data_IF_357137186539
#
_entry.id   IF_357137186539
#
_cell.length_a   1.000
_cell.length_b   1.000
_cell.length_c   1.000
_cell.angle_alpha   90.00
_cell.angle_beta   90.00
_cell.angle_gamma   90.00
#
_symmetry.space_group_name_H-M   'P 1'
#
loop_
_entity.id
_entity.type
_entity.pdbx_description
1 polymer ?
#
# COMPACT_ATOMS: atom_id res chain seq x y z
N UNK A 1 -35.00 16.36 1.07
CA UNK A 1 -34.53 17.02 -0.17
C UNK A 1 -33.84 16.32 -1.20
N UNK A 2 -34.24 15.76 -2.31
CA UNK A 2 -33.05 15.01 -2.83
C UNK A 2 -32.31 15.87 -3.40
N UNK A 3 -30.73 15.70 -3.20
CA UNK A 3 -29.32 16.81 -3.05
C UNK A 3 -29.34 15.83 -5.17
N UNK A 4 -29.22 16.78 -5.74
CA UNK A 4 -28.56 16.65 -6.89
C UNK A 4 -26.92 16.50 -6.86
N UNK A 5 -26.30 15.63 -7.74
CA UNK A 5 -25.11 15.00 -7.95
C UNK A 5 -24.34 16.41 -8.66
N UNK A 6 -23.49 17.02 -7.35
CA UNK A 6 -22.56 18.50 -8.02
C UNK A 6 -21.52 17.68 -8.79
N UNK A 7 -21.11 18.27 -9.96
CA UNK A 7 -19.63 17.95 -10.43
C UNK A 7 -18.69 19.39 -10.59
N UNK A 8 -18.05 19.71 -9.87
CA UNK A 8 -17.12 20.60 -9.51
C UNK A 8 -15.47 20.50 -11.06
N UNK A 9 -15.85 21.31 -11.80
CA UNK A 9 -14.93 21.30 -12.89
C UNK A 9 -14.17 22.57 -12.60
N UNK A 10 -12.01 22.05 -13.03
CA UNK A 10 -11.98 23.53 -13.07
C UNK A 10 -10.78 23.37 -14.47
N UNK A 11 -11.35 24.58 -14.83
CA UNK A 11 -10.53 24.49 -16.24
C UNK A 11 -9.34 26.18 -16.42
N UNK A 12 -7.82 25.61 -16.54
CA UNK A 12 -7.22 26.39 -17.06
C UNK A 12 -7.79 27.07 -18.24
N UNK A 13 -7.70 28.23 -18.29
CA UNK A 13 -8.05 29.48 -19.43
C UNK A 13 -6.70 30.18 -20.18
N UNK A 14 -6.31 30.16 -21.16
CA UNK A 14 -5.32 30.90 -21.29
C UNK A 14 -6.12 32.09 -22.58
N UNK A 15 -5.46 33.08 -22.53
CA UNK A 15 -5.54 34.44 -23.08
C UNK A 15 -4.75 34.43 -24.30
N UNK A 16 -4.74 34.51 -25.44
CA UNK A 16 -3.75 35.12 -26.75
C UNK A 16 -2.60 34.24 -26.57
N UNK A 17 -2.66 33.04 -25.59
CA UNK A 17 -1.32 31.61 -26.12
C UNK A 17 -1.82 30.53 -26.10
N UNK A 18 -1.75 29.61 -26.93
CA UNK A 18 -1.78 28.11 -27.05
C UNK A 18 -1.46 27.84 -25.70
N UNK A 19 -2.34 26.62 -24.56
CA UNK A 19 -2.50 26.07 -23.38
C UNK A 19 -0.78 25.27 -23.83
N UNK A 20 -0.02 25.51 -22.33
CA UNK A 20 1.29 24.78 -22.50
C UNK A 20 0.83 23.34 -22.82
N UNK A 21 1.32 22.28 -24.00
CA UNK A 21 1.32 20.97 -24.00
C UNK A 21 1.88 20.58 -22.93
N UNK A 22 1.42 19.79 -21.95
CA UNK A 22 1.61 18.76 -21.01
C UNK A 22 2.09 17.59 -21.67
N UNK A 23 3.38 17.08 -22.72
CA UNK A 23 3.42 16.21 -22.99
C UNK A 23 4.78 15.23 -21.84
N UNK A 24 4.56 14.89 -21.13
CA UNK A 24 5.40 14.26 -20.48
C UNK A 24 6.70 13.64 -20.78
N UNK A 25 7.86 14.60 -20.75
CA UNK A 25 9.29 14.15 -21.20
C UNK A 25 9.44 13.50 -19.85
N UNK A 26 10.29 12.22 -20.33
CA UNK A 26 11.01 11.38 -19.01
C UNK A 26 11.89 12.13 -18.21
N UNK A 27 11.80 11.82 -16.84
CA UNK A 27 12.90 12.74 -16.13
C UNK A 27 14.21 12.65 -16.48
N UNK A 28 14.86 13.48 -17.00
CA UNK A 28 16.16 13.56 -17.71
C UNK A 28 17.52 14.29 -16.80
N UNK A 29 18.04 12.61 -16.48
CA UNK A 29 18.60 12.39 -15.49
C UNK A 29 20.50 12.38 -15.89
N UNK A 30 21.32 13.17 -14.95
CA UNK A 30 22.61 12.62 -15.94
C UNK A 30 23.04 11.53 -15.67
N UNK A 31 23.72 11.12 -16.12
CA UNK A 31 24.34 9.65 -16.32
C UNK A 31 25.34 9.50 -15.07
N UNK A 32 25.61 9.02 -13.69
CA UNK A 32 25.95 9.00 -13.07
C UNK A 32 27.44 7.99 -13.42
N UNK A 33 28.55 8.45 -12.94
CA UNK A 33 29.72 7.21 -13.10
C UNK A 33 29.94 6.42 -11.99
N UNK A 34 30.36 5.38 -11.55
CA UNK A 34 30.44 4.01 -10.80
C UNK A 34 30.92 5.17 -9.44
N UNK A 35 32.00 6.18 -9.50
CA UNK A 35 33.16 6.76 -8.81
C UNK A 35 31.70 7.89 -8.16
N UNK A 36 30.54 7.72 -8.44
CA UNK A 36 29.50 8.65 -7.95
C UNK A 36 29.25 8.29 -6.43
N UNK A 37 29.18 9.48 -5.23
CA UNK A 37 28.71 9.51 -3.88
C UNK A 37 27.73 8.27 -4.02
N UNK A 38 27.46 7.10 -3.41
CA UNK A 38 26.36 6.25 -3.58
C UNK A 38 25.76 6.83 -2.40
N UNK A 39 24.68 6.28 -2.28
CA UNK A 39 23.48 6.13 -0.92
C UNK A 39 22.66 4.69 -1.40
N UNK A 40 22.64 3.73 0.20
CA UNK A 40 22.18 2.24 0.16
C UNK A 40 20.40 3.01 0.52
N UNK A 41 19.80 2.17 -0.40
CA UNK A 41 18.04 2.18 -0.51
C UNK A 41 17.87 1.44 0.18
N UNK A 42 17.05 0.57 1.09
CA UNK A 42 16.61 -0.27 1.68
C UNK A 42 15.04 -0.56 1.22
N UNK A 43 14.64 -0.79 0.53
CA UNK A 43 13.59 -1.54 -0.06
C UNK A 43 13.19 -0.44 -1.52
N UNK A 44 12.43 -0.93 -2.74
CA UNK A 44 11.78 -0.87 -3.67
C UNK A 44 10.82 -0.55 -3.63
N UNK A 45 9.68 -0.02 -2.83
CA UNK A 45 8.41 0.32 -2.31
C UNK A 45 8.57 2.24 -3.08
N UNK A 46 7.26 2.44 -2.73
CA UNK A 46 6.64 3.72 -3.70
C UNK A 46 7.93 4.56 -3.23
N UNK A 47 8.27 4.68 -1.70
CA UNK A 47 9.44 5.41 -0.90
C UNK A 47 10.82 5.50 -1.34
N UNK A 48 11.32 4.09 -1.30
CA UNK A 48 12.55 3.82 -2.10
C UNK A 48 13.14 4.38 -3.83
N UNK A 49 11.95 3.87 -4.51
CA UNK A 49 11.72 4.71 -5.92
C UNK A 49 11.79 6.20 -5.37
N UNK A 50 11.12 7.18 -5.14
CA UNK A 50 11.13 7.98 -5.37
C UNK A 50 12.43 8.89 -4.05
N UNK A 51 12.71 8.12 -3.44
CA UNK A 51 13.93 8.85 -2.95
C UNK A 51 15.44 8.49 -3.80
N UNK A 52 15.44 7.24 -4.53
CA UNK A 52 16.19 6.52 -5.74
C UNK A 52 16.80 7.73 -6.97
N UNK A 53 15.16 8.86 -7.26
CA UNK A 53 15.05 9.61 -7.68
C UNK A 53 15.75 10.93 -7.52
N UNK A 54 15.09 11.01 -6.23
CA UNK A 54 15.98 12.76 -5.54
C UNK A 54 17.45 12.12 -5.39
N UNK A 55 17.92 11.08 -5.32
CA UNK A 55 19.36 11.24 -5.37
C UNK A 55 19.78 11.22 -6.56
N UNK A 56 19.20 10.51 -7.53
CA UNK A 56 19.77 11.30 -9.29
C UNK A 56 19.81 12.63 -9.35
N UNK A 57 18.92 12.82 -9.08
CA UNK A 57 18.79 14.64 -9.76
C UNK A 57 19.62 15.66 -8.36
N UNK A 58 20.28 14.88 -7.32
CA UNK A 58 21.23 15.55 -6.29
C UNK A 58 22.72 15.11 -6.90
N UNK A 59 22.93 13.89 -8.26
CA UNK A 59 24.01 13.43 -8.56
C UNK A 59 24.57 12.08 -7.71
N UNK A 60 23.88 11.58 -6.83
CA UNK A 60 24.03 10.94 -5.99
C UNK A 60 23.54 9.38 -6.52
N UNK A 61 24.24 8.53 -6.66
CA UNK A 61 24.32 7.18 -7.22
C UNK A 61 23.78 6.21 -6.37
N UNK A 62 21.98 5.85 -6.19
CA UNK A 62 21.66 5.51 -5.97
C UNK A 62 21.39 3.95 -5.84
N UNK A 63 21.64 3.03 -4.76
CA UNK A 63 21.88 1.09 -4.47
C UNK A 63 20.48 1.15 -4.13
N UNK A 64 19.77 0.22 -4.73
CA UNK A 64 18.86 -0.08 -4.22
C UNK A 64 18.94 -1.28 -4.04
N UNK A 65 18.52 -2.39 -2.65
CA UNK A 65 18.04 -3.90 -2.36
C UNK A 65 16.56 -3.78 -2.07
N UNK A 66 16.36 -4.91 -2.70
CA UNK A 66 15.13 -5.59 -2.49
C UNK A 66 14.64 -6.61 -2.18
N UNK A 67 13.90 -7.23 -1.03
CA UNK A 67 14.31 -8.57 -0.58
C UNK A 67 13.09 -9.65 -1.73
N UNK A 68 12.22 -9.23 -2.30
CA UNK A 68 11.54 -9.71 -3.38
C UNK A 68 11.96 -9.52 -4.57
N UNK A 69 11.17 -10.06 -5.56
CA UNK A 69 11.04 -10.26 -7.06
C UNK A 69 10.91 -8.86 -8.20
N UNK A 70 11.41 -8.66 -9.02
CA UNK A 70 11.11 -7.65 -10.01
C UNK A 70 9.58 -7.86 -10.23
N UNK A 71 8.95 -6.56 -10.62
CA UNK A 71 7.33 -6.88 -10.50
C UNK A 71 6.80 -8.07 -11.96
N UNK A 72 7.85 -7.96 -12.73
CA UNK A 72 7.05 -9.27 -13.34
C UNK A 72 7.07 -10.85 -13.12
N UNK A 73 8.28 -10.99 -12.51
CA UNK A 73 8.22 -12.34 -11.67
C UNK A 73 7.40 -12.00 -10.39
N UNK A 74 7.45 -11.06 -9.62
CA UNK A 74 6.03 -10.91 -8.23
C UNK A 74 4.93 -11.56 -8.72
N UNK A 75 4.47 -11.26 -9.65
CA UNK A 75 3.34 -11.39 -10.22
C UNK A 75 3.21 -13.49 -10.14
N UNK A 76 4.30 -13.71 -10.58
CA UNK A 76 3.95 -15.40 -10.37
C UNK A 76 4.28 -15.63 -9.16
N UNK A 77 4.72 -15.09 -7.94
CA UNK A 77 4.85 -15.02 -6.85
C UNK A 77 3.68 -15.07 -6.03
N UNK A 78 2.66 -14.65 -6.66
CA UNK A 78 1.21 -13.73 -6.16
C UNK A 78 0.22 -15.16 -6.58
N UNK A 79 0.65 -16.23 -7.58
CA UNK A 79 -0.32 -17.37 -7.79
C UNK A 79 -0.48 -18.24 -6.49
N UNK A 80 0.50 -18.96 -6.24
CA UNK A 80 0.60 -19.77 -4.95
C UNK A 80 -0.24 -19.14 -3.67
N UNK A 81 -0.65 -18.28 -3.54
CA UNK A 81 -1.70 -17.69 -2.49
C UNK A 81 -2.86 -17.47 -2.77
N UNK A 82 -3.26 -17.55 -4.27
CA UNK A 82 -4.59 -18.18 -4.51
C UNK A 82 -4.71 -19.61 -4.99
N UNK A 83 -3.91 -20.47 -5.09
CA UNK A 83 -4.29 -21.92 -5.28
C UNK A 83 -3.42 -23.03 -4.44
N UNK A 84 -3.13 -22.21 -3.08
CA UNK A 84 -2.70 -23.20 -2.41
C UNK A 84 -2.41 -22.61 -1.19
N UNK A 85 -3.19 -21.55 -1.39
CA UNK A 85 -2.74 -20.41 0.31
C UNK A 85 -1.55 -20.22 0.98
N UNK A 86 -0.63 -20.74 -0.23
CA UNK A 86 1.03 -20.23 0.43
C UNK A 86 1.67 -18.90 -0.04
N UNK A 87 2.49 -18.63 1.27
CA UNK A 87 2.61 -16.87 0.96
C UNK A 87 4.07 -16.77 1.14
N UNK A 88 4.66 -16.46 -0.02
CA UNK A 88 6.45 -16.32 -0.46
C UNK A 88 6.98 -15.50 0.76
N UNK A 89 7.58 -15.57 1.75
CA UNK A 89 7.53 -14.63 2.73
C UNK A 89 8.43 -13.60 2.32
N UNK A 90 9.33 -13.25 1.77
CA UNK A 90 10.34 -12.18 0.41
C UNK A 90 9.40 -11.51 -0.57
N UNK A 91 8.64 -12.36 -1.02
CA UNK A 91 8.05 -11.66 -2.22
C UNK A 91 6.14 -12.35 -2.71
N UNK A 92 5.70 -10.95 -2.26
CA UNK A 92 3.99 -11.39 -1.93
C UNK A 92 3.28 -9.62 -2.21
N UNK A 93 2.60 -9.74 -1.63
CA UNK A 93 1.50 -8.07 -1.80
C UNK A 93 2.16 -7.19 -0.99
N UNK A 94 3.15 -7.18 0.33
CA UNK A 94 3.85 -6.18 0.84
C UNK A 94 5.16 -6.23 0.10
N UNK A 95 6.10 -7.14 -0.12
CA UNK A 95 7.18 -7.12 -0.65
C UNK A 95 7.60 -7.50 -2.07
N UNK A 96 8.95 -6.83 -2.58
CA UNK A 96 8.85 -6.78 -4.06
C UNK A 96 9.11 -5.52 -4.89
N UNK A 97 9.96 -5.18 -5.79
CA UNK A 97 9.20 -4.17 -6.58
C UNK A 97 8.28 -3.56 -6.79
N UNK A 98 8.17 -2.67 -6.25
CA UNK A 98 7.03 -1.48 -5.91
C UNK A 98 6.27 -1.85 -4.75
N UNK A 99 6.63 -2.25 -3.66
CA UNK A 99 5.94 -2.60 -2.46
C UNK A 99 4.68 -2.98 -2.65
N UNK A 100 3.58 -2.53 -1.66
CA UNK A 100 2.48 -2.96 -1.05
C UNK A 100 1.18 -2.14 -2.41
N UNK A 101 2.70 -1.19 -2.93
CA UNK A 101 1.36 -0.24 -3.71
C UNK A 101 1.09 -0.79 -4.92
N UNK A 102 2.13 -1.73 -5.65
CA UNK A 102 2.36 -2.47 -7.26
C UNK A 102 0.71 -2.81 -7.26
N UNK A 103 0.07 -3.84 -6.66
CA UNK A 103 -1.05 -4.22 -6.45
C UNK A 103 -2.15 -4.16 -5.36
N UNK A 104 -2.10 -2.40 -5.71
CA UNK A 104 -3.40 -1.82 -4.97
C UNK A 104 -4.08 -0.93 -5.62
N UNK A 105 -4.97 -0.49 -5.34
CA UNK A 105 -5.93 0.64 -6.16
C UNK A 105 -5.26 1.47 -6.79
N UNK A 106 -3.99 1.60 -6.18
CA UNK A 106 -3.35 3.18 -6.72
C UNK A 106 -3.40 3.96 -6.44
N UNK A 107 -4.64 4.60 -5.21
CA UNK A 107 -4.98 5.87 -5.11
C UNK A 107 -3.93 6.70 -4.73
N UNK A 108 -3.92 7.94 -5.29
CA UNK A 108 -2.81 9.01 -5.08
C UNK A 108 -3.23 10.50 -4.31
N UNK A 109 -4.51 10.51 -3.94
CA UNK A 109 -5.26 11.48 -3.05
C UNK A 109 -4.40 11.61 -1.71
N UNK A 110 -4.05 12.36 -1.35
CA UNK A 110 -3.53 13.07 0.31
C UNK A 110 -3.73 14.50 0.53
N UNK A 111 -3.99 14.71 2.04
CA UNK A 111 -4.23 15.84 2.77
C UNK A 111 -2.72 16.39 3.04
N UNK A 112 -1.86 15.40 2.59
CA UNK A 112 -0.40 16.11 3.05
C UNK A 112 0.30 17.06 2.56
N UNK A 113 -0.14 18.07 2.24
CA UNK A 113 -0.12 18.74 1.00
C UNK A 113 1.13 19.56 1.54
N UNK A 114 1.26 20.20 3.04
CA UNK A 114 1.74 20.67 3.43
C UNK A 114 3.74 20.32 3.53
N UNK A 115 3.92 18.97 3.64
CA UNK A 115 4.85 18.37 3.81
C UNK A 115 6.19 18.43 2.14
N UNK A 116 5.20 18.58 0.90
CA UNK A 116 5.93 19.00 -0.11
C UNK A 116 4.97 19.00 -1.22
N UNK A 117 5.81 19.08 -2.27
CA UNK A 117 4.65 19.47 -4.03
C UNK A 117 4.35 17.97 -4.52
N UNK A 118 2.64 18.09 -3.82
CA UNK A 118 2.36 16.76 -4.54
C UNK A 118 1.94 16.48 -5.79
N UNK A 119 1.99 17.72 -6.98
CA UNK A 119 1.59 17.90 -8.15
C UNK A 119 3.81 17.24 -8.79
N UNK A 120 4.29 17.00 -8.29
CA UNK A 120 5.35 16.77 -8.07
C UNK A 120 5.25 14.90 -8.68
N UNK A 121 4.99 14.48 -7.37
CA UNK A 121 4.80 12.62 -7.13
C UNK A 121 3.51 12.69 -8.66
N UNK A 122 2.69 13.38 -8.80
CA UNK A 122 1.65 13.04 -10.11
C UNK A 122 2.18 13.05 -11.78
N UNK A 123 2.97 14.55 -11.57
CA UNK A 123 3.70 14.15 -13.36
C UNK A 123 5.03 12.94 -12.80
N UNK A 124 5.65 13.04 -11.74
CA UNK A 124 6.58 11.83 -11.69
C UNK A 124 6.07 10.62 -12.07
N UNK A 125 4.56 10.20 -11.92
CA UNK A 125 4.19 9.05 -11.96
C UNK A 125 3.28 9.18 -13.90
N UNK A 126 3.13 10.43 -13.86
CA UNK A 126 2.23 10.41 -15.70
C UNK A 126 3.66 10.19 -16.17
N UNK A 127 4.94 10.85 -16.43
CA UNK A 127 5.98 10.89 -16.68
C UNK A 127 6.66 9.11 -17.17
N UNK A 128 6.08 8.36 -16.06
CA UNK A 128 6.33 6.65 -16.27
C UNK A 128 5.34 5.99 -16.88
N UNK A 129 3.92 6.74 -17.37
CA UNK A 129 2.62 6.05 -18.02
C UNK A 129 1.86 5.87 -17.00
N UNK A 130 1.10 6.50 -16.21
CA UNK A 130 0.56 6.71 -15.58
C UNK A 130 -0.49 7.62 -16.75
N UNK A 131 -2.43 7.09 -16.29
CA UNK A 131 -2.58 7.89 -16.75
C UNK A 131 -2.90 9.28 -16.56
N UNK A 132 -3.39 10.07 -17.79
CA UNK A 132 -2.93 11.66 -17.77
C UNK A 132 -4.38 12.42 -16.85
N UNK A 133 -4.96 11.16 -16.38
CA UNK A 133 -6.42 11.83 -15.82
C UNK A 133 -5.43 12.34 -14.11
N UNK A 134 -4.82 11.30 -13.58
CA UNK A 134 -4.45 11.65 -12.87
C UNK A 134 -3.86 13.09 -11.93
N UNK A 135 -3.30 13.81 -13.45
CA UNK A 135 -3.05 14.93 -12.85
C UNK A 135 -4.53 16.17 -13.12
N UNK A 136 -5.44 15.65 -13.18
CA UNK A 136 -6.68 16.83 -13.09
C UNK A 136 -8.07 16.32 -12.20
N UNK A 137 -7.98 14.92 -11.91
CA UNK A 137 -8.93 14.19 -11.03
C UNK A 137 -8.57 14.49 -9.64
N UNK A 138 -9.80 14.74 -9.19
CA UNK A 138 -9.92 15.52 -7.71
C UNK A 138 -9.50 13.99 -6.56
N UNK A 139 -9.65 12.95 -6.69
CA UNK A 139 -9.21 11.72 -6.31
C UNK A 139 -8.56 10.83 -7.46
N UNK A 140 -7.54 11.26 -7.65
CA UNK A 140 -7.13 10.48 -8.44
C UNK A 140 -6.25 9.26 -7.93
N UNK A 141 -6.34 8.17 -8.80
CA UNK A 141 -6.00 6.71 -8.99
C UNK A 141 -5.52 6.22 -10.02
N UNK A 142 -4.47 5.07 -10.01
CA UNK A 142 -3.70 4.48 -11.43
C UNK A 142 -4.61 3.01 -11.22
N UNK A 143 -4.86 2.01 -10.52
CA UNK A 143 -5.19 0.87 -10.89
C UNK A 143 -3.92 -0.36 -10.96
N UNK A 144 -4.37 -1.29 -10.15
CA UNK A 144 -3.31 -2.53 -10.10
C UNK A 144 -2.93 -3.07 -11.48
N UNK A 145 -3.51 -2.90 -12.20
CA UNK A 145 -3.24 -3.45 -13.51
C UNK A 145 -2.21 -2.28 -14.50
N UNK A 146 -1.93 -1.38 -14.26
CA UNK A 146 -1.43 -0.10 -14.50
C UNK A 146 -0.14 0.15 -13.47
N UNK A 147 -0.20 0.34 -12.23
CA UNK A 147 1.20 0.29 -11.77
C UNK A 147 2.33 -0.38 -11.84
N UNK A 148 2.03 -1.78 -12.35
CA UNK A 148 3.29 -2.67 -12.94
C UNK A 148 4.14 -1.87 -13.68
N UNK A 149 3.47 -1.27 -14.65
CA UNK A 149 4.59 -0.70 -16.18
C UNK A 149 5.30 0.31 -15.34
N UNK A 150 4.48 1.22 -14.22
CA UNK A 150 4.75 2.77 -14.05
C UNK A 150 6.15 2.30 -13.07
N UNK A 151 6.04 1.19 -12.46
CA UNK A 151 7.05 0.74 -11.43
C UNK A 151 8.13 0.85 -12.26
N UNK A 152 7.85 -0.24 -12.98
CA UNK A 152 9.40 -0.88 -14.13
C UNK A 152 9.94 -0.16 -14.73
N UNK A 153 8.70 1.16 -15.47
CA UNK A 153 9.57 2.44 -15.86
C UNK A 153 10.46 3.25 -14.93
N UNK A 154 9.96 3.75 -13.91
CA UNK A 154 10.64 4.17 -12.72
C UNK A 154 12.16 3.20 -12.47
N UNK A 155 12.03 2.06 -12.36
CA UNK A 155 13.37 1.34 -12.02
C UNK A 155 14.14 1.30 -13.21
N UNK A 156 14.04 1.22 -14.57
CA UNK A 156 14.81 1.47 -15.78
C UNK A 156 15.09 2.68 -15.84
N UNK A 157 14.52 3.96 -15.65
CA UNK A 157 14.96 5.46 -15.75
C UNK A 157 16.21 5.17 -14.29
N UNK A 158 16.18 4.70 -13.41
CA UNK A 158 16.80 4.43 -12.54
C UNK A 158 18.48 3.89 -12.41
N UNK A 159 18.48 2.97 -13.41
CA UNK A 159 19.45 2.31 -13.89
C UNK A 159 20.00 2.90 -15.30
N UNK A 160 19.27 3.17 -16.01
CA UNK A 160 19.76 3.72 -17.22
C UNK A 160 20.80 5.33 -17.01
N UNK A 161 20.28 5.35 -15.79
CA UNK A 161 20.65 7.07 -14.62
C UNK A 161 22.29 6.49 -13.76
N UNK A 162 23.03 4.63 -14.02
CA UNK A 162 24.09 4.72 -13.52
C UNK A 162 23.40 4.29 -11.72
N UNK A 163 22.14 4.18 -11.62
CA UNK A 163 21.77 3.49 -10.18
C UNK A 163 21.86 2.31 -10.17
N UNK A 164 21.81 1.59 -9.32
CA UNK A 164 21.54 -0.01 -8.94
C UNK A 164 20.38 -0.89 -8.14
N UNK A 165 19.72 -1.19 -8.92
CA UNK A 165 18.43 -2.01 -8.31
C UNK A 165 19.14 -3.78 -7.88
N UNK A 166 19.21 -4.08 -6.76
CA UNK A 166 19.29 -5.92 -6.33
C UNK A 166 17.57 -6.18 -5.74
N UNK A 167 17.22 -7.20 -6.92
CA UNK A 167 16.58 -8.23 -6.26
C UNK A 167 17.07 -9.13 -5.27
N UNK A 168 15.81 -9.88 -4.47
CA UNK A 168 16.56 -10.91 -4.47
C UNK A 168 17.66 -11.02 -2.73
N UNK A 169 17.24 -9.67 -2.43
CA UNK A 169 18.92 -9.25 -1.52
C UNK A 169 17.85 -8.53 -0.36
N UNK A 170 17.91 -9.00 0.27
CA UNK A 170 17.06 -9.31 1.77
C UNK A 170 17.93 -8.75 2.91
N UNK A 171 18.21 -7.08 3.43
CA UNK A 171 18.92 -7.39 4.67
C UNK A 171 18.61 -7.45 5.55
N UNK A 172 19.37 -8.06 6.39
CA UNK A 172 19.10 -8.93 8.02
C UNK A 172 20.42 -8.46 9.10
N UNK A 173 21.06 -7.22 8.57
CA UNK A 173 21.97 -6.76 9.89
C UNK A 173 22.39 -5.07 9.00
N UNK A 174 22.86 -4.80 10.18
CA UNK A 174 23.44 -3.34 9.88
C UNK A 174 25.23 -3.39 9.83
N UNK A 175 25.94 -3.02 9.53
CA UNK A 175 27.87 -2.57 9.45
C UNK A 175 27.37 -1.36 10.40
N UNK A 176 27.48 -1.50 11.61
CA UNK A 176 28.13 -0.24 12.41
C UNK A 176 29.56 -0.09 13.13
N UNK A 177 30.15 0.93 12.79
CA UNK A 177 31.64 1.28 13.63
C UNK A 177 31.46 2.42 14.26
N UNK A 178 31.73 2.02 15.95
CA UNK A 178 31.12 3.43 16.54
C UNK A 178 29.91 4.08 16.65
N UNK A 179 28.92 3.02 16.74
CA UNK A 179 27.64 3.47 16.36
C UNK A 179 27.13 4.31 15.35
N UNK A 180 27.80 4.23 14.13
CA UNK A 180 27.81 5.00 12.96
C UNK A 180 27.49 4.03 12.22
N UNK A 181 26.60 4.02 11.24
CA UNK A 181 26.64 3.37 9.62
C UNK A 181 27.34 3.07 8.89
N UNK A 182 27.50 2.17 8.77
CA UNK A 182 28.83 1.52 7.60
C UNK A 182 28.36 0.86 6.45
N UNK A 183 27.21 0.41 6.44
CA UNK A 183 26.71 -0.43 5.30
C UNK A 183 25.80 -1.57 5.85
N UNK A 184 25.44 -2.15 5.34
CA UNK A 184 24.54 -3.45 5.39
C UNK A 184 25.12 -5.26 5.34
N UNK A 185 24.39 -6.14 5.69
CA UNK A 185 24.91 -7.38 5.25
C UNK A 185 23.12 -8.29 4.76
N UNK A 186 23.41 -8.53 4.04
CA UNK A 186 21.86 -9.17 3.29
C UNK A 186 22.09 -10.89 3.71
N UNK A 187 21.11 -11.21 3.28
CA UNK A 187 20.84 -12.91 3.83
C UNK A 187 21.71 -14.05 3.01
N UNK A 188 22.04 -12.98 1.70
CA UNK A 188 22.73 -14.71 0.73
C UNK A 188 24.38 -14.11 0.99
N UNK A 189 24.60 -13.46 2.15
CA UNK A 189 26.32 -13.17 2.30
C UNK A 189 26.79 -11.61 2.07
N UNK A 190 26.02 -11.06 0.77
CA UNK A 190 26.42 -9.93 0.18
C UNK A 190 26.31 -8.87 1.38
N UNK A 191 27.60 -8.06 0.87
CA UNK A 191 27.47 -6.65 1.82
C UNK A 191 27.65 -5.62 0.92
N UNK A 192 27.17 -4.76 1.24
CA UNK A 192 27.18 -3.42 0.52
C UNK A 192 27.67 -1.83 1.36
N UNK A 193 28.61 -1.42 1.27
CA UNK A 193 28.85 -0.52 2.70
C UNK A 193 28.62 0.93 1.71
N UNK A 194 28.18 1.76 2.63
CA UNK A 194 27.90 3.20 2.48
C UNK A 194 27.75 3.72 4.28
N UNK A 195 28.13 5.12 4.05
CA UNK A 195 27.88 5.95 5.19
C UNK A 195 26.25 6.68 5.33
N UNK A 196 25.72 6.38 4.15
CA UNK A 196 24.25 7.04 3.83
C UNK A 196 23.78 6.11 3.59
N UNK A 197 21.97 5.56 4.32
CA UNK A 197 21.24 4.96 4.15
C UNK A 197 19.97 5.33 4.48
N UNK A 198 19.22 4.77 3.38
CA UNK A 198 17.23 5.45 3.43
C UNK A 198 17.01 4.12 4.09
N UNK A 199 15.82 3.92 5.15
CA UNK A 199 15.44 2.96 5.38
C UNK A 199 14.02 3.30 4.87
N UNK A 200 13.39 2.53 3.63
CA UNK A 200 12.19 2.50 2.76
C UNK A 200 11.54 0.51 3.07
N UNK A 201 11.57 0.21 3.73
CA UNK A 201 11.04 -0.84 3.98
C UNK A 201 9.36 -1.04 4.07
N UNK A 202 8.65 -0.47 4.32
CA UNK A 202 7.37 -0.19 4.36
C UNK A 202 7.00 -0.82 5.86
N UNK A 203 6.10 -0.48 6.51
CA UNK A 203 5.76 -1.31 7.70
C UNK A 203 5.28 -2.35 8.04
N UNK A 204 5.41 -3.60 6.75
CA UNK A 204 5.18 -4.56 6.97
C UNK A 204 6.44 -5.40 6.94
N UNK A 205 7.82 -5.05 7.65
CA UNK A 205 8.97 -5.64 7.83
C UNK A 205 9.47 -5.69 9.20
N UNK A 206 9.05 -6.75 9.94
CA UNK A 206 8.64 -6.58 11.18
C UNK A 206 9.77 -6.99 11.48
N UNK A 207 10.60 -7.99 10.85
CA UNK A 207 12.27 -8.30 11.05
C UNK A 207 12.93 -6.63 11.33
N UNK A 208 13.13 -6.10 10.56
CA UNK A 208 13.51 -5.08 10.36
C UNK A 208 13.53 -4.21 11.55
N UNK A 209 11.74 -4.19 12.22
CA UNK A 209 11.91 -3.47 13.64
C UNK A 209 12.16 -3.88 14.38
N UNK A 210 12.62 -5.81 14.68
CA UNK A 210 13.34 -6.42 15.40
C UNK A 210 14.25 -5.83 15.19
N UNK A 211 15.08 -5.87 14.25
CA UNK A 211 16.68 -5.67 14.10
C UNK A 211 16.90 -4.32 14.37
N UNK A 212 16.18 -3.01 14.40
CA UNK A 212 16.38 -2.37 14.82
C UNK A 212 16.68 -2.06 16.35
N UNK A 213 15.66 -3.01 16.97
CA UNK A 213 15.44 -3.30 18.47
C UNK A 213 16.46 -3.59 18.86
N UNK A 214 16.83 -4.85 18.38
CA UNK A 214 18.08 -6.02 19.06
C UNK A 214 19.21 -4.71 18.55
N UNK A 215 19.64 -3.74 17.84
CA UNK A 215 21.30 -3.07 17.07
C UNK A 215 21.00 -1.88 17.97
N UNK A 216 19.64 -1.71 19.40
CA UNK A 216 19.43 -0.29 20.26
C UNK A 216 19.35 0.74 19.45
N UNK A 217 18.91 0.89 18.25
CA UNK A 217 18.36 1.96 17.64
C UNK A 217 17.13 2.99 18.18
N UNK A 218 17.17 3.69 18.50
CA UNK A 218 15.85 4.53 19.12
C UNK A 218 14.57 4.14 17.95
N UNK A 219 13.43 3.66 18.81
CA UNK A 219 11.94 3.88 18.31
C UNK A 219 11.23 4.40 18.87
N UNK A 220 10.04 4.88 18.65
CA UNK A 220 8.69 5.60 19.26
C UNK A 220 7.73 4.47 19.12
N UNK A 221 6.94 3.84 20.36
CA UNK A 221 5.73 3.62 19.97
C UNK A 221 4.67 4.78 19.20
N UNK A 222 3.88 4.30 18.21
CA UNK A 222 3.15 5.60 17.78
C UNK A 222 1.48 4.75 17.33
N UNK A 223 0.47 5.42 17.42
CA UNK A 223 -0.81 5.13 17.76
C UNK A 223 -1.02 4.53 16.15
N UNK A 224 -1.61 3.59 15.83
CA UNK A 224 -2.23 2.96 14.77
C UNK A 224 -3.49 2.53 14.84
N UNK A 225 -4.17 2.04 13.73
CA UNK A 225 -5.36 1.44 13.22
C UNK A 225 -5.72 0.16 13.46
N UNK A 226 -6.86 -0.66 13.83
CA UNK A 226 -6.75 -1.94 13.49
C UNK A 226 -8.27 -2.15 13.32
N UNK A 227 -8.68 -2.81 12.52
CA UNK A 227 -10.16 -3.37 12.30
C UNK A 227 -10.31 -4.70 11.04
N UNK A 228 -11.43 -4.52 10.54
CA UNK A 228 -12.13 -5.29 9.74
C UNK A 228 -12.42 -4.79 8.19
N UNK A 229 -12.24 -5.81 7.26
CA UNK A 229 -12.32 -5.11 6.19
C UNK A 229 -14.21 -5.65 5.88
N UNK A 230 -15.25 -4.63 5.17
CA UNK A 230 -16.14 -4.65 4.79
C UNK A 230 -16.57 -4.80 3.33
N UNK A 231 -17.38 -5.80 3.06
CA UNK A 231 -17.41 -5.72 1.26
C UNK A 231 -19.02 -5.60 1.20
N UNK A 232 -19.23 -5.25 0.20
CA UNK A 232 -20.42 -4.91 -0.28
C UNK A 232 -20.67 -4.80 -1.93
N UNK A 233 -21.91 -4.80 -2.27
CA UNK A 233 -22.40 -5.17 -3.48
C UNK A 233 -22.16 -3.66 -4.03
N UNK A 234 -21.16 -3.11 -4.73
CA UNK A 234 -21.29 -1.94 -5.84
C UNK A 234 -22.44 -1.10 -5.91
N UNK A 235 -23.52 -1.74 -6.11
CA UNK A 235 -25.00 -0.90 -6.80
C UNK A 235 -25.47 -0.74 -5.48
N UNK A 236 -25.11 -1.07 -4.12
CA UNK A 236 -25.44 -0.52 -2.96
C UNK A 236 -25.17 0.84 -3.18
N UNK A 237 -23.70 0.97 -3.17
CA UNK A 237 -22.94 1.90 -2.56
C UNK A 237 -22.98 3.47 -3.79
N UNK A 238 -23.56 2.52 -4.78
CA UNK A 238 -24.20 3.24 -6.33
C UNK A 238 -25.27 4.47 -5.41
N UNK A 239 -25.99 3.09 -5.07
CA UNK A 239 -27.49 3.93 -5.12
C UNK A 239 -27.76 4.81 -4.11
N UNK A 240 -27.04 4.54 -2.98
CA UNK A 240 -26.68 5.32 -1.61
C UNK A 240 -26.38 7.16 -2.14
N UNK A 241 -24.98 6.98 -2.70
CA UNK A 241 -24.19 7.86 -2.99
C UNK A 241 -24.73 9.21 -4.20
N UNK A 242 -25.35 8.48 -5.10
CA UNK A 242 -25.56 8.67 -6.09
C UNK A 242 -27.77 9.18 -5.97
N UNK A 243 -27.90 8.71 -4.73
CA UNK A 243 -29.37 8.66 -4.95
C UNK A 243 -30.39 8.09 -6.39
N UNK A 244 -29.94 6.70 -6.50
CA UNK A 244 -30.87 6.29 -7.49
C UNK A 244 -32.08 5.73 -7.05
N UNK A 245 -32.92 5.49 -7.72
CA UNK A 245 -34.30 5.46 -7.40
C UNK A 245 -34.54 3.37 -8.04
N UNK A 246 -34.91 2.84 -7.13
CA UNK A 246 -35.64 1.42 -7.01
C UNK A 246 -34.30 1.03 -7.73
N UNK A 247 -34.21 0.30 -9.04
CA UNK A 247 -33.10 -0.40 -9.43
C UNK A 247 -32.61 -0.08 -10.61
N UNK A 248 -32.43 1.36 -10.55
CA UNK A 248 -31.85 2.11 -11.41
C UNK A 248 -30.48 1.82 -11.52
N UNK A 249 -30.08 1.41 -12.76
CA UNK A 249 -28.06 1.46 -13.08
C UNK A 249 -27.67 2.36 -12.97
N UNK A 250 -26.26 2.81 -12.23
CA UNK A 250 -25.47 4.01 -12.08
C UNK A 250 -25.10 4.47 -13.39
N UNK A 251 -25.22 5.59 -13.78
CA UNK A 251 -25.05 6.24 -15.57
C UNK A 251 -23.50 5.88 -15.81
N UNK A 252 -23.48 5.55 -17.05
CA UNK A 252 -21.74 5.34 -17.27
C UNK A 252 -21.02 6.21 -17.54
N UNK A 253 -21.15 7.67 -17.37
CA UNK A 253 -20.52 8.95 -17.43
C UNK A 253 -20.64 9.24 -15.79
N UNK A 254 -20.99 8.35 -14.57
CA UNK A 254 -20.46 8.14 -13.37
C UNK A 254 -19.51 7.18 -13.04
N UNK A 255 -18.58 7.44 -11.94
CA UNK A 255 -17.50 6.81 -11.90
C UNK A 255 -18.22 5.73 -10.80
N UNK A 256 -17.73 4.41 -10.77
CA UNK A 256 -17.93 3.81 -9.50
C UNK A 256 -18.02 4.49 -7.88
N UNK A 257 -19.17 4.61 -7.41
CA UNK A 257 -19.33 5.25 -6.05
C UNK A 257 -18.76 4.94 -4.80
N UNK A 258 -17.94 5.88 -4.50
CA UNK A 258 -16.87 5.75 -2.81
C UNK A 258 -18.07 6.63 -1.80
N UNK A 259 -17.49 5.94 -0.70
CA UNK A 259 -17.28 6.77 0.71
C UNK A 259 -16.45 6.92 1.65
N UNK A 260 -16.91 7.84 2.20
CA UNK A 260 -15.99 8.09 3.63
C UNK A 260 -16.89 8.11 4.90
N UNK A 261 -16.19 7.41 6.11
CA UNK A 261 -16.99 7.48 7.00
C UNK A 261 -16.14 7.75 7.42
N UNK A 262 -16.06 8.59 9.25
CA UNK A 262 -15.12 9.21 10.44
C UNK A 262 -16.25 9.52 11.44
N UNK A 263 -15.78 8.79 12.40
CA UNK A 263 -16.94 9.62 14.38
C UNK A 263 -15.92 8.79 14.66
N UNK A 264 -16.45 9.62 16.28
CA UNK A 264 -15.86 9.30 17.59
C UNK A 264 -16.56 8.20 18.33
N UNK A 265 -16.29 7.01 19.21
CA UNK A 265 -16.99 6.43 19.84
C UNK A 265 -15.75 6.25 21.14
N UNK A 266 -16.66 6.76 22.22
CA UNK A 266 -15.27 6.94 23.69
C UNK A 266 -14.24 7.27 23.21
N UNK A 267 -14.37 8.66 22.21
CA UNK A 267 -12.84 9.18 22.68
C UNK A 267 -11.91 8.37 21.51
N UNK A 268 -12.37 7.50 20.47
CA UNK A 268 -11.69 6.77 19.62
C UNK A 268 -11.91 7.10 18.55
N UNK A 269 -11.20 7.18 17.45
CA UNK A 269 -11.74 7.27 16.19
C UNK A 269 -11.74 6.46 15.24
N UNK A 270 -12.78 6.09 14.88
CA UNK A 270 -13.87 4.88 14.05
C UNK A 270 -13.57 5.52 12.74
N UNK A 271 -12.79 4.83 11.62
CA UNK A 271 -13.30 5.63 10.20
C UNK A 271 -13.42 4.46 9.66
N UNK A 272 -13.95 4.84 8.46
CA UNK A 272 -13.70 3.99 6.55
C UNK A 272 -12.05 4.35 6.59
N UNK A 273 -11.54 3.13 5.73
CA UNK A 273 -9.99 3.30 5.53
C UNK A 273 -9.38 2.49 4.31
N UNK A 274 -9.06 3.31 3.01
CA UNK A 274 -8.74 2.32 2.12
C UNK A 274 -10.26 1.41 1.43
N UNK A 275 -10.87 2.97 1.47
CA UNK A 275 -12.70 1.94 0.11
C UNK A 275 -11.81 2.09 -1.15
N UNK A 276 -12.62 0.75 -1.47
CA UNK A 276 -11.93 0.59 -3.01
C UNK A 276 -13.61 0.28 -3.86
N UNK A 277 -14.29 1.42 -4.39
CA UNK A 277 -15.09 1.20 -5.28
C UNK A 277 -14.98 0.14 -6.75
N UNK A 278 -15.77 -0.47 -6.56
CA UNK A 278 -15.43 -1.81 -8.07
C UNK A 278 -14.10 -2.23 -7.98
N UNK A 279 -13.98 -2.81 -6.48
CA UNK A 279 -12.80 -3.37 -6.15
C UNK A 279 -12.76 -5.02 -6.00
N UNK A 280 -11.82 -5.63 -4.95
CA UNK A 280 -11.58 -7.00 -4.50
C UNK A 280 -11.07 -6.76 -3.47
N UNK A 281 -11.04 -8.07 -2.27
CA UNK A 281 -10.30 -7.94 -1.17
C UNK A 281 -9.77 -9.25 -1.73
N UNK A 282 -8.22 -9.32 -1.09
CA UNK A 282 -7.30 -9.66 -1.43
C UNK A 282 -6.25 -10.30 0.09
N UNK A 283 -5.94 -11.14 -0.35
CA UNK A 283 -4.73 -11.46 1.12
C UNK A 283 -3.28 -10.35 1.07
N UNK A 284 -3.26 -10.69 1.82
CA UNK A 284 -1.95 -9.11 2.58
C UNK A 284 -1.62 -9.60 3.71
N UNK A 285 -1.27 -10.79 3.91
CA UNK A 285 0.07 -11.33 5.34
C UNK A 285 1.05 -11.62 4.28
N UNK A 286 1.74 -11.61 4.97
CA UNK A 286 3.15 -11.49 4.86
C UNK A 286 3.77 -12.89 5.43
N UNK A 287 3.33 -13.70 6.12
CA UNK A 287 3.52 -15.14 6.42
C UNK A 287 2.93 -16.18 7.00
N UNK A 288 2.88 -17.21 6.42
CA UNK A 288 1.52 -18.28 6.29
C UNK A 288 1.09 -18.82 7.34
N UNK A 289 1.37 -17.95 8.60
CA UNK A 289 0.57 -18.56 10.34
C UNK A 289 -0.08 -17.49 10.19
N UNK A 290 -0.43 -16.48 9.15
CA UNK A 290 -1.02 -15.06 9.59
C UNK A 290 -2.50 -14.77 8.61
N UNK A 291 -3.55 -14.46 8.79
CA UNK A 291 -4.56 -14.22 7.63
C UNK A 291 -4.44 -12.34 8.08
N UNK A 292 -4.00 -11.84 6.91
CA UNK A 292 -4.66 -10.34 6.55
C UNK A 292 -4.79 -10.17 5.14
N UNK A 293 -6.16 -8.90 4.81
CA UNK A 293 -6.68 -8.93 3.95
C UNK A 293 -6.73 -7.16 3.79
N UNK A 294 -6.37 -7.13 2.51
CA UNK A 294 -6.39 -5.71 2.12
C UNK A 294 -7.83 -5.65 0.75
N UNK A 295 -7.86 -4.25 0.31
CA UNK A 295 -8.58 -4.07 -0.91
C UNK A 295 -7.77 -3.73 -1.90
N UNK A 296 -7.99 -4.08 -3.20
CA UNK A 296 -7.30 -3.31 -4.33
C UNK A 296 -8.37 -3.46 -5.40
N UNK A 297 -8.56 -2.84 -6.28
CA UNK A 297 -9.30 -2.43 -7.83
C UNK A 297 -8.15 -1.94 -9.25
N UNK A 298 -8.62 -2.72 -10.03
CA UNK A 298 -8.57 -2.51 -11.70
C UNK A 298 -8.81 -0.90 -11.65
N UNK A 299 -7.86 0.20 -13.13
CA UNK A 299 -8.16 1.54 -13.55
C UNK A 299 -9.84 1.53 -13.64
N UNK A 300 -10.19 0.37 -13.95
CA UNK A 300 -11.82 0.61 -15.00
C UNK A 300 -12.77 0.77 -13.50
N UNK A 301 -12.51 0.29 -12.60
CA UNK A 301 -13.34 0.35 -11.10
C UNK A 301 -14.72 -0.67 -11.62
N UNK A 302 -14.74 -1.48 -12.06
CA UNK A 302 -16.09 -2.39 -12.89
C UNK A 302 -16.69 -3.83 -11.99
N UNK A 303 -15.60 -3.89 -10.73
CA UNK A 303 -16.41 -4.84 -9.66
C UNK A 303 -17.39 -4.90 -9.64
N UNK A 304 -18.44 -5.88 -9.40
CA UNK A 304 -19.88 -6.06 -9.22
C UNK A 304 -19.74 -5.64 -7.17
N UNK A 305 -18.32 -5.56 -6.73
CA UNK A 305 -18.08 -5.29 -5.18
C UNK A 305 -17.08 -4.34 -4.89
N UNK A 306 -17.82 -3.83 -3.72
CA UNK A 306 -16.40 -2.47 -3.00
C UNK A 306 -16.51 -2.72 -1.62
N UNK A 307 -15.62 -2.54 -0.94
CA UNK A 307 -15.25 -3.26 0.02
C UNK A 307 -14.40 -1.70 0.81
N UNK A 308 -14.12 -2.11 1.74
CA UNK A 308 -13.61 -0.52 3.02
C UNK A 308 -12.89 -0.78 4.25
N UNK A 309 -11.52 -1.14 4.54
CA UNK A 309 -11.30 -1.38 6.09
C UNK A 309 -12.52 -0.64 7.04
N UNK A 310 -12.88 -1.20 8.13
CA UNK A 310 -13.36 -0.49 9.08
C UNK A 310 -12.90 -0.20 10.43
N UNK A 311 -11.94 0.60 10.68
CA UNK A 311 -10.99 0.45 11.74
C UNK A 311 -10.97 1.89 13.08
N UNK A 312 -10.81 0.91 14.19
CA UNK A 312 -9.91 1.94 15.14
C UNK A 312 -9.03 2.22 15.40
N UNK A 313 -8.72 3.46 15.98
CA UNK A 313 -7.21 3.76 16.76
C UNK A 313 -7.07 2.75 18.12
N UNK A 314 -5.87 2.51 18.22
CA UNK A 314 -5.29 1.78 18.96
C UNK A 314 -4.15 2.36 19.25
N UNK A 315 -3.93 3.75 20.39
CA UNK A 315 -3.13 3.65 21.43
C UNK A 315 -1.94 3.33 22.31
N UNK A 316 -0.67 3.50 22.41
CA UNK A 316 0.27 2.78 23.00
C UNK A 316 -0.07 2.60 24.29
N UNK A 317 -0.39 3.08 24.94
CA UNK A 317 -1.76 2.85 26.56
C UNK A 317 -2.25 2.22 26.31
N UNK A 318 -3.25 1.70 25.46
CA UNK A 318 -4.09 0.52 25.60
C UNK A 318 -3.66 -1.24 25.44
N UNK A 319 -2.31 -1.34 25.03
CA UNK A 319 -1.68 -2.50 25.15
C UNK A 319 -0.79 -2.87 26.67
N UNK A 320 0.05 -1.44 27.22
CA UNK A 320 0.79 -0.92 27.87
C UNK A 320 -0.21 -2.19 29.40
N UNK A 321 -1.24 -1.93 29.26
CA UNK A 321 -2.42 -1.73 30.34
C UNK A 321 -2.44 -3.63 31.17
N UNK A 322 -2.11 -4.43 29.71
CA UNK A 322 -2.28 -5.86 29.72
C UNK A 322 -0.50 -6.34 29.83
N UNK A 323 0.28 -5.66 30.16
CA UNK A 323 1.86 -6.30 29.81
C UNK A 323 2.44 -5.91 31.23
N UNK A 324 3.18 -6.72 31.72
CA UNK A 324 4.23 -6.45 33.21
C UNK A 324 5.21 -6.14 32.93
N UNK A 325 5.83 -5.88 31.46
CA UNK A 325 6.64 -5.17 30.76
C UNK A 325 6.68 -4.25 29.48
N UNK A 326 6.71 -2.60 29.49
CA UNK A 326 6.15 -2.20 28.18
C UNK A 326 7.18 -2.25 27.06
N UNK A 327 7.07 -3.54 25.96
CA UNK A 327 8.06 -3.37 24.74
C UNK A 327 7.84 -2.54 23.76
N UNK A 328 8.84 -1.73 23.30
CA UNK A 328 8.63 -0.81 22.44
C UNK A 328 7.79 -1.71 20.62
N UNK A 329 7.92 -2.98 21.06
CA UNK A 329 7.24 -3.55 19.90
C UNK A 329 5.69 -4.40 20.51
N UNK A 330 5.40 -3.82 21.65
CA UNK A 330 3.90 -4.72 22.03
C UNK A 330 3.06 -4.10 21.07
N UNK A 331 2.77 -3.01 20.24
CA UNK A 331 1.86 -2.50 19.21
C UNK A 331 2.11 -3.56 17.79
N UNK A 332 3.37 -4.05 17.58
CA UNK A 332 3.33 -5.39 16.71
C UNK A 332 2.90 -6.60 17.09
N UNK A 333 3.39 -7.31 17.94
CA UNK A 333 2.88 -8.06 18.91
C UNK A 333 1.40 -8.10 19.19
N UNK A 334 0.48 -7.19 19.36
CA UNK A 334 -0.78 -7.31 19.40
C UNK A 334 -1.29 -7.72 18.01
N UNK A 335 -0.67 -6.80 17.00
CA UNK A 335 -1.05 -7.05 15.63
C UNK A 335 -0.94 -8.29 14.83
N UNK A 336 0.36 -9.03 15.35
CA UNK A 336 0.50 -10.34 15.08
C UNK A 336 -0.35 -11.55 15.72
N UNK A 337 -0.69 -10.87 17.14
CA UNK A 337 -1.83 -11.93 17.52
C UNK A 337 -2.91 -12.27 16.93
N UNK A 338 -3.16 -10.97 16.87
CA UNK A 338 -4.61 -11.13 16.41
C UNK A 338 -4.65 -11.54 14.64
N UNK A 339 -3.92 -11.30 13.99
CA UNK A 339 -3.52 -11.56 12.78
C UNK A 339 -3.65 -13.54 12.85
N UNK A 340 -2.71 -13.89 13.62
CA UNK A 340 -2.47 -15.66 14.35
C UNK A 340 -4.17 -15.91 14.27
N UNK A 341 -4.70 -15.21 15.62
CA UNK A 341 -6.06 -15.59 15.68
C UNK A 341 -7.40 -15.73 14.41
N UNK A 342 -7.01 -14.54 13.24
CA UNK A 342 -7.70 -14.05 11.97
C UNK A 342 -7.07 -15.87 11.37
N UNK A 343 -6.41 -16.75 11.42
CA UNK A 343 -5.69 -17.77 10.86
C UNK A 343 -6.20 -19.04 11.42
N UNK A 344 -6.39 -19.03 12.55
CA UNK A 344 -6.92 -19.91 13.05
C UNK A 344 -8.32 -20.52 12.87
N UNK A 345 -8.86 -19.25 13.20
CA UNK A 345 -10.46 -19.21 13.02
C UNK A 345 -10.90 -18.81 10.95
N UNK A 346 -9.99 -18.92 10.57
CA UNK A 346 -10.41 -18.45 8.64
C UNK A 346 -9.80 -20.36 8.54
N UNK A 347 -9.36 -21.14 9.62
CA UNK A 347 -8.64 -22.35 9.04
C UNK A 347 -7.39 -22.66 8.07
N UNK A 348 -7.60 -23.27 6.87
CA UNK A 348 -6.50 -23.72 5.53
C UNK A 348 -6.16 -22.98 5.03
N UNK A 349 -5.41 -22.87 4.05
CA UNK A 349 -4.77 -21.76 3.60
C UNK A 349 -4.79 -20.64 3.62
N UNK A 350 -5.41 -19.59 2.81
CA UNK A 350 -5.62 -17.90 3.32
C UNK A 350 -6.79 -17.61 3.48
N UNK A 351 -7.63 -18.60 3.67
CA UNK A 351 -9.49 -18.41 3.99
C UNK A 351 -9.01 -17.58 5.29
N UNK A 352 -10.53 -16.29 5.24
CA UNK A 352 -10.28 -15.57 6.21
C UNK A 352 -12.06 -15.53 6.96
N UNK A 353 -11.77 -15.38 8.55
CA UNK A 353 -12.73 -15.18 9.08
C UNK A 353 -13.61 -14.52 9.08
N UNK A 354 -15.27 -14.68 8.90
CA UNK A 354 -16.18 -13.59 7.89
C UNK A 354 -17.81 -13.93 8.78
N UNK A 355 -18.69 -12.30 8.94
CA UNK A 355 -20.00 -12.57 9.47
C UNK A 355 -20.42 -11.94 8.55
N UNK A 356 -22.09 -11.99 8.28
CA UNK A 356 -22.12 -10.64 7.81
C UNK A 356 -22.66 -9.52 9.24
N UNK A 357 -22.45 -8.49 8.39
CA UNK A 357 -22.56 -7.14 8.99
C UNK A 357 -24.00 -7.21 9.84
N UNK A 358 -24.88 -7.66 9.34
CA UNK A 358 -26.40 -7.53 10.01
C UNK A 358 -26.18 -8.48 11.15
N UNK A 359 -25.67 -9.69 11.44
CA UNK A 359 -25.61 -10.67 12.03
C UNK A 359 -24.84 -9.76 13.16
N UNK A 360 -23.54 -9.70 13.00
CA UNK A 360 -22.70 -8.93 13.93
C UNK A 360 -23.21 -7.89 14.51
N UNK A 361 -24.19 -6.92 14.38
CA UNK A 361 -24.81 -6.15 14.82
C UNK A 361 -26.14 -6.49 15.48
N UNK A 362 -26.43 -7.68 15.40
CA UNK A 362 -27.77 -8.01 15.99
C UNK A 362 -26.84 -9.34 17.15
N UNK A 363 -25.32 -9.59 17.47
CA UNK A 363 -24.88 -10.13 18.31
C UNK A 363 -25.43 -12.03 17.90
N UNK A 364 -25.96 -12.16 16.68
CA UNK A 364 -25.79 -13.26 16.10
C UNK A 364 -24.63 -13.79 15.16
N UNK A 365 -24.44 -15.16 15.31
CA UNK A 365 -24.23 -16.08 14.36
C UNK A 365 -24.68 -15.92 13.14
N UNK A 366 -23.68 -15.76 11.95
CA UNK A 366 -24.18 -15.96 10.69
C UNK A 366 -24.39 -17.34 10.30
N UNK A 367 -26.13 -17.54 9.93
CA UNK A 367 -25.81 -19.28 8.95
C UNK A 367 -25.32 -19.30 8.06
N UNK A 368 -25.25 -18.36 7.14
CA UNK A 368 -24.39 -18.57 5.88
C UNK A 368 -23.65 -17.01 5.43
N UNK A 369 -23.08 -17.25 4.67
CA UNK A 369 -22.43 -16.13 4.21
C UNK A 369 -22.29 -15.91 2.48
N UNK A 370 -22.81 -14.49 2.80
CA UNK A 370 -22.77 -14.06 0.78
C UNK A 370 -21.58 -14.08 0.11
N UNK A 371 -22.10 -14.09 -1.55
CA UNK A 371 -20.93 -14.28 -2.16
C UNK A 371 -19.85 -13.19 -1.89
N UNK A 372 -18.38 -13.10 -2.22
CA UNK A 372 -17.39 -12.58 -1.78
C UNK A 372 -16.72 -12.54 -3.10
N UNK A 373 -15.30 -11.50 -3.17
CA UNK A 373 -14.47 -11.15 -3.60
C UNK A 373 -13.57 -11.91 -3.47
N UNK A 374 -13.20 -12.05 -2.39
CA UNK A 374 -12.12 -12.96 -1.28
C UNK A 374 -11.95 -13.98 -2.18
N UNK A 375 -11.22 -14.29 -2.90
CA UNK A 375 -10.90 -15.61 -3.98
C UNK A 375 -10.20 -17.00 -2.68
N UNK A 376 -8.88 -16.71 -2.03
CA UNK A 376 -9.08 -17.78 -0.93
C UNK A 376 -10.17 -18.32 0.02
N UNK A 377 -11.88 -17.56 -0.25
CA UNK A 377 -12.76 -17.66 0.23
C UNK A 377 -12.78 -17.57 1.96
N UNK A 378 -13.65 -17.58 2.69
CA UNK A 378 -14.01 -17.01 3.37
C UNK A 378 -14.94 -18.29 4.66
N UNK A 379 -14.58 -18.36 5.98
CA UNK A 379 -14.87 -19.10 6.64
C UNK A 379 -16.06 -18.26 8.02
N UNK A 380 -17.12 -19.11 8.08
CA UNK A 380 -18.08 -18.42 9.17
C UNK A 380 -17.37 -18.37 10.84
N UNK A 381 -17.10 -17.25 11.20
CA UNK A 381 -16.85 -16.76 12.46
C UNK A 381 -17.86 -16.47 13.45
#
# INVERSE_FOLDING_TARGET
>A
RQRQVMVQMVFLVSLGASLPQTTPSAPDFPILKPSAPSILVIGCGPAGLFAAHECLRNGLRPILLERGKDVSARRFNLAPIFKHGKILEDSNYAFGEGGAGTFSDGKLYTRATKRGPVAKVYQTLFQYGAPEEILVDAHPHIGSNLLPNVVRNMRQSIQQAGGEVHFETKVVDFLLKNQTIRGVVCSNGRSFESRHLILATGHSARDIYRLLNDRQIRQEAKPFAMGVRLEHPQPLVDRHQYHLKGDQPRPDYLPAASYRLATKIKNRGVHSFCMCPGGFIVPAATENHQVVVNGMSLSRRDSPFANSGMVVTVEPEDIIKDSHSPSILAGMHLQESLEMAAKKHGGDGQKAPAQRVTDFLKAKISTNLPSTSYRPGVERA
#
